data_IF_675623447927
#
_entry.id   IF_675623447927
#
_cell.length_a   1.000
_cell.length_b   1.000
_cell.length_c   1.000
_cell.angle_alpha   90.00
_cell.angle_beta   90.00
_cell.angle_gamma   90.00
#
_symmetry.space_group_name_H-M   'P 1'
#
loop_
_entity.id
_entity.type
_entity.pdbx_description
1 polymer ?
#
# COMPACT_ATOMS: atom_id res chain seq x y z
N UNK A 1 6.27 30.84 46.53
CA UNK A 1 5.14 29.50 46.02
C UNK A 1 6.27 28.95 44.39
N UNK A 2 6.16 27.54 45.06
CA UNK A 2 7.03 26.95 43.85
C UNK A 2 5.43 26.66 42.71
N UNK A 3 5.78 26.95 41.35
CA UNK A 3 5.38 26.28 40.32
C UNK A 3 4.89 25.49 40.11
N UNK A 4 4.07 24.33 40.55
CA UNK A 4 3.35 22.88 40.16
C UNK A 4 2.58 23.43 39.12
N UNK A 5 3.27 23.45 37.43
CA UNK A 5 2.58 23.12 36.08
C UNK A 5 3.60 22.16 35.72
N UNK A 6 3.62 20.99 36.06
CA UNK A 6 3.10 19.39 35.97
C UNK A 6 2.09 19.64 34.88
N UNK A 7 2.15 20.42 34.08
CA UNK A 7 1.60 20.08 32.25
C UNK A 7 1.40 18.34 32.21
N UNK A 8 0.30 17.75 32.29
CA UNK A 8 0.21 16.68 31.75
C UNK A 8 1.38 16.12 31.02
N UNK A 9 2.68 14.96 30.99
CA UNK A 9 3.29 14.57 30.30
C UNK A 9 2.48 13.20 29.30
N UNK A 10 1.86 13.77 28.61
CA UNK A 10 0.53 13.25 28.13
C UNK A 10 0.23 11.59 27.71
N UNK A 11 -0.42 10.96 28.00
CA UNK A 11 -0.82 9.64 27.93
C UNK A 11 0.18 9.04 26.68
N UNK A 12 -0.27 9.69 25.61
CA UNK A 12 0.23 9.45 24.39
C UNK A 12 1.70 9.81 24.23
N UNK A 13 2.64 10.80 25.08
CA UNK A 13 4.01 10.54 24.97
C UNK A 13 4.51 9.80 26.14
N UNK A 14 4.35 9.10 26.71
CA UNK A 14 4.22 8.17 27.82
C UNK A 14 4.04 6.77 27.58
N UNK A 15 3.19 6.80 26.14
CA UNK A 15 3.04 5.19 25.34
C UNK A 15 4.09 5.48 24.39
N UNK A 16 4.82 6.10 23.79
CA UNK A 16 5.19 6.32 22.60
C UNK A 16 7.20 5.91 23.54
N UNK A 17 7.36 6.86 24.08
CA UNK A 17 8.19 6.60 24.77
C UNK A 17 8.53 5.37 25.25
N UNK A 18 7.68 4.70 25.92
CA UNK A 18 7.52 3.20 26.59
C UNK A 18 7.34 2.47 25.74
N UNK A 19 7.02 2.45 24.39
CA UNK A 19 6.96 1.62 23.17
C UNK A 19 8.33 1.41 22.51
N UNK A 20 9.10 2.56 22.43
CA UNK A 20 10.09 3.14 22.10
C UNK A 20 11.50 2.90 22.87
N UNK A 21 11.27 2.59 23.84
CA UNK A 21 12.40 2.07 24.83
C UNK A 21 12.03 0.47 24.96
N UNK A 22 10.92 0.02 24.82
CA UNK A 22 10.63 -1.48 24.50
C UNK A 22 11.47 -1.82 23.37
N UNK A 23 11.31 -1.36 22.23
CA UNK A 23 11.53 -1.63 20.95
C UNK A 23 13.19 -1.50 20.84
N UNK A 24 13.77 -0.35 21.50
CA UNK A 24 15.34 -0.18 21.30
C UNK A 24 15.71 -1.63 22.51
N UNK A 25 15.21 -2.19 23.50
CA UNK A 25 15.84 -3.17 24.41
C UNK A 25 15.51 -4.02 23.63
N UNK A 26 14.69 -4.28 23.07
CA UNK A 26 14.23 -6.00 22.00
C UNK A 26 14.52 -5.42 20.51
N UNK A 27 15.26 -4.67 19.85
CA UNK A 27 15.52 -4.74 18.73
C UNK A 27 16.20 -5.75 18.15
N UNK A 28 17.22 -6.68 18.53
CA UNK A 28 18.26 -7.32 18.40
C UNK A 28 17.25 -8.77 18.36
N UNK A 29 16.31 -8.97 19.26
CA UNK A 29 15.52 -10.01 19.16
C UNK A 29 14.10 -10.19 18.31
N UNK A 30 13.56 -8.56 18.34
CA UNK A 30 12.76 -8.74 17.36
C UNK A 30 13.65 -9.21 16.21
N UNK A 31 14.65 -8.34 15.60
CA UNK A 31 15.07 -8.69 14.29
C UNK A 31 15.71 -10.27 14.14
N UNK A 32 15.94 -11.13 15.17
CA UNK A 32 16.17 -12.27 14.81
C UNK A 32 14.89 -13.45 14.68
N UNK A 33 13.79 -12.65 15.78
CA UNK A 33 12.37 -13.88 15.35
C UNK A 33 11.41 -13.38 14.51
N UNK A 34 11.36 -11.44 14.22
CA UNK A 34 10.17 -11.60 13.29
C UNK A 34 10.20 -12.39 11.98
N UNK A 35 11.13 -12.27 11.45
CA UNK A 35 11.52 -12.51 10.22
C UNK A 35 11.27 -13.81 9.85
N UNK A 36 11.81 -15.01 10.60
CA UNK A 36 11.04 -16.53 10.77
C UNK A 36 9.31 -16.55 10.81
N UNK A 37 9.40 -15.42 12.16
CA UNK A 37 7.53 -15.47 12.74
C UNK A 37 6.94 -15.62 11.46
N UNK A 38 6.91 -14.19 10.77
CA UNK A 38 6.44 -13.16 9.88
C UNK A 38 6.30 -14.24 8.50
N UNK A 39 7.38 -14.16 8.05
CA UNK A 39 7.62 -14.77 6.96
C UNK A 39 6.56 -16.34 6.82
N UNK A 40 6.85 -17.18 7.77
CA UNK A 40 6.47 -18.42 7.94
C UNK A 40 4.52 -18.58 8.00
N UNK A 41 4.16 -17.42 8.63
CA UNK A 41 2.22 -16.51 8.92
C UNK A 41 2.22 -16.64 7.31
N UNK A 42 3.26 -15.74 6.06
CA UNK A 42 2.90 -15.69 4.88
C UNK A 42 2.48 -16.86 4.63
N UNK A 43 3.57 -17.88 4.55
CA UNK A 43 3.53 -19.05 3.92
C UNK A 43 2.16 -20.00 4.32
N UNK A 44 2.33 -20.36 5.62
CA UNK A 44 0.85 -20.97 6.29
C UNK A 44 -0.73 -20.29 6.00
N UNK A 45 -0.76 -19.08 5.27
CA UNK A 45 -1.79 -18.00 5.20
C UNK A 45 -1.83 -18.25 3.80
N UNK A 46 -0.77 -18.83 2.83
CA UNK A 46 -1.01 -19.39 1.38
C UNK A 46 -1.36 -20.72 1.34
N UNK A 47 -0.57 -21.28 2.07
CA UNK A 47 -0.88 -23.13 2.25
C UNK A 47 -2.36 -23.22 2.74
N UNK A 48 -2.80 -22.35 3.68
CA UNK A 48 -4.63 -22.80 3.94
C UNK A 48 -5.39 -21.90 3.11
N UNK A 49 -5.04 -21.24 2.41
CA UNK A 49 -6.14 -20.50 1.34
C UNK A 49 -6.03 -21.80 -0.03
N UNK A 50 -5.27 -22.64 -0.19
CA UNK A 50 -5.01 -23.20 -1.12
C UNK A 50 -5.65 -24.90 -0.56
N UNK A 51 -5.42 -25.12 0.80
CA UNK A 51 -5.53 -26.25 1.33
C UNK A 51 -4.54 -27.20 0.80
N UNK A 52 -3.44 -27.00 0.96
CA UNK A 52 -2.55 -27.65 0.69
C UNK A 52 -0.78 -27.46 1.80
N UNK A 53 -0.94 -28.45 2.77
CA UNK A 53 0.88 -28.34 3.34
C UNK A 53 1.98 -29.27 2.51
N UNK A 54 2.68 -28.73 2.43
CA UNK A 54 3.83 -29.40 1.51
C UNK A 54 4.92 -29.89 2.46
N UNK A 55 5.55 -31.03 2.03
CA UNK A 55 6.58 -31.88 3.48
C UNK A 55 7.36 -30.76 3.67
N UNK A 56 7.85 -29.90 5.19
CA UNK A 56 8.55 -29.23 5.12
C UNK A 56 9.55 -29.19 5.91
N UNK A 57 11.02 -28.27 4.90
CA UNK A 57 12.19 -28.62 5.83
C UNK A 57 12.32 -27.08 6.24
N UNK A 58 12.49 -26.38 7.58
CA UNK A 58 12.47 -25.04 7.95
C UNK A 58 13.78 -24.20 7.25
N UNK A 59 14.87 -24.85 7.27
CA UNK A 59 16.50 -24.77 7.29
C UNK A 59 16.64 -24.14 5.62
N UNK A 60 15.62 -25.22 5.19
CA UNK A 60 16.10 -25.12 3.14
C UNK A 60 14.99 -23.39 2.90
N UNK A 61 14.36 -23.61 3.48
CA UNK A 61 13.42 -21.77 3.40
C UNK A 61 13.98 -20.96 3.80
N UNK A 62 15.08 -20.80 5.31
CA UNK A 62 15.22 -20.00 5.61
C UNK A 62 15.58 -18.58 5.38
N UNK A 63 16.06 -18.49 4.04
CA UNK A 63 16.61 -17.03 2.80
C UNK A 63 15.25 -16.55 2.36
N UNK A 64 14.41 -17.24 1.76
CA UNK A 64 12.94 -17.03 1.19
C UNK A 64 12.05 -16.46 2.64
N UNK A 65 12.17 -16.93 3.92
CA UNK A 65 11.38 -16.37 5.15
C UNK A 65 11.75 -14.62 5.50
N UNK A 66 13.29 -14.79 5.16
CA UNK A 66 14.04 -13.67 5.47
C UNK A 66 13.62 -12.03 4.51
N UNK A 67 13.76 -13.49 3.31
CA UNK A 67 13.23 -12.06 1.95
C UNK A 67 11.95 -11.87 2.13
N UNK A 68 10.83 -12.72 2.41
CA UNK A 68 9.29 -12.55 2.31
C UNK A 68 9.40 -11.26 3.80
N UNK A 69 10.02 -11.20 5.25
CA UNK A 69 10.05 -10.12 5.47
C UNK A 69 10.39 -9.31 5.22
N UNK A 70 11.48 -8.75 4.51
CA UNK A 70 12.15 -7.73 4.07
C UNK A 70 11.00 -6.90 2.86
N UNK A 71 10.70 -7.60 1.93
CA UNK A 71 9.54 -7.21 1.41
C UNK A 71 8.46 -6.74 1.67
N UNK A 72 8.00 -7.61 2.95
CA UNK A 72 6.88 -6.77 3.77
C UNK A 72 6.91 -5.35 4.21
N UNK A 73 8.17 -5.39 4.88
CA UNK A 73 8.59 -4.32 5.51
C UNK A 73 9.05 -2.88 4.55
N UNK A 74 9.31 -3.72 3.66
CA UNK A 74 9.86 -2.51 2.32
C UNK A 74 8.00 -2.09 1.74
N UNK A 75 7.28 -2.53 1.78
CA UNK A 75 5.84 -2.29 1.28
C UNK A 75 5.52 -1.63 2.54
N UNK A 76 5.49 -1.61 3.62
CA UNK A 76 5.33 -0.93 4.70
C UNK A 76 5.72 0.50 4.59
N UNK A 77 6.79 0.37 4.89
CA UNK A 77 7.14 1.66 4.85
C UNK A 77 7.60 2.64 3.53
N UNK A 78 7.33 2.24 2.57
CA UNK A 78 6.98 2.79 0.91
C UNK A 78 5.74 3.68 1.18
N UNK A 79 4.67 3.01 1.77
CA UNK A 79 3.32 3.86 1.65
C UNK A 79 3.21 4.73 2.82
N UNK A 80 4.29 4.22 4.75
CA UNK A 80 4.29 5.65 5.30
C UNK A 80 5.15 6.55 4.90
N UNK A 81 6.62 6.57 3.85
CA UNK A 81 7.10 7.06 3.22
C UNK A 81 6.05 8.20 2.51
N UNK A 82 5.38 7.57 1.50
CA UNK A 82 4.37 8.24 1.23
C UNK A 82 3.02 8.95 1.80
N UNK A 83 2.48 8.66 3.22
CA UNK A 83 2.13 9.74 3.59
C UNK A 83 2.90 10.61 4.75
N UNK A 84 4.49 10.27 4.76
CA UNK A 84 5.04 11.28 5.72
C UNK A 84 5.86 12.28 5.19
N UNK A 85 6.01 11.97 3.42
CA UNK A 85 6.60 13.26 2.87
C UNK A 85 5.12 14.25 2.73
N UNK A 86 4.14 15.02 2.64
CA UNK A 86 3.49 15.82 2.62
C UNK A 86 3.21 16.76 3.78
N UNK A 87 3.57 15.52 5.17
CA UNK A 87 3.45 15.84 5.85
C UNK A 87 4.23 16.85 6.74
N UNK A 88 5.96 16.29 5.84
CA UNK A 88 7.17 17.13 6.39
C UNK A 88 7.32 18.29 5.63
N UNK A 89 6.43 17.68 4.58
CA UNK A 89 6.37 19.57 3.13
C UNK A 89 5.48 20.48 4.20
N UNK A 90 4.34 20.09 4.64
CA UNK A 90 3.41 21.09 5.45
C UNK A 90 3.97 21.37 6.63
N UNK A 91 4.88 20.74 7.08
CA UNK A 91 5.66 21.15 8.56
C UNK A 91 6.69 22.31 8.30
N UNK A 92 7.36 22.82 7.50
CA UNK A 92 8.26 23.53 7.15
C UNK A 92 7.13 24.56 6.46
N UNK A 93 6.18 24.78 6.09
CA UNK A 93 5.47 25.62 5.32
C UNK A 93 4.36 26.08 6.52
N UNK A 94 3.51 25.72 7.90
CA UNK A 94 3.40 26.28 9.15
C UNK A 94 4.13 26.62 9.71
N UNK A 95 5.50 26.09 9.66
CA UNK A 95 6.19 26.27 10.77
C UNK A 95 7.40 27.41 10.07
N UNK A 96 7.55 27.92 8.96
CA UNK A 96 8.48 28.47 8.23
C UNK A 96 8.07 30.34 8.45
N UNK A 97 6.99 30.26 8.25
CA UNK A 97 6.78 31.62 8.20
C UNK A 97 6.37 32.40 9.51
N UNK A 98 7.14 33.70 9.81
CA UNK A 98 6.50 33.86 10.87
C UNK A 98 5.09 35.03 11.78
N UNK A 99 5.30 35.22 10.15
CA UNK A 99 3.72 36.17 9.74
C UNK A 99 2.39 34.88 9.75
N UNK A 100 2.85 33.76 9.34
CA UNK A 100 1.40 32.69 8.99
C UNK A 100 1.66 32.32 10.28
N UNK A 101 2.72 31.83 11.40
CA UNK A 101 2.85 31.68 13.11
C UNK A 101 1.89 32.66 13.78
N UNK A 102 2.42 33.94 13.44
CA UNK A 102 1.78 35.03 14.01
C UNK A 102 0.46 35.03 13.87
N UNK A 103 -0.57 35.06 12.72
CA UNK A 103 -1.28 35.01 12.00
C UNK A 103 -2.45 33.82 12.44
N UNK A 104 -2.21 32.38 12.01
CA UNK A 104 -2.45 31.28 12.90
C UNK A 104 -1.23 31.21 13.88
N UNK A 105 -1.38 32.33 14.66
CA UNK A 105 -1.72 32.41 16.38
C UNK A 105 -2.81 30.98 16.86
N UNK A 106 -3.35 30.29 16.04
CA UNK A 106 -3.64 28.90 16.75
C UNK A 106 -2.78 28.91 17.88
N UNK A 107 -3.23 28.95 18.69
CA UNK A 107 -2.63 28.26 20.21
C UNK A 107 -3.07 26.61 20.06
N UNK A 108 -2.06 26.35 19.24
CA UNK A 108 -2.16 24.77 18.82
C UNK A 108 -1.13 23.90 20.20
N UNK A 109 -0.67 24.78 21.27
CA UNK A 109 -0.11 24.39 22.44
C UNK A 109 -1.23 24.69 23.48
N UNK A 110 -1.79 25.29 23.47
CA UNK A 110 -3.21 25.85 24.98
C UNK A 110 -4.63 26.38 24.11
N UNK A 111 -5.51 26.10 23.62
CA UNK A 111 -6.92 26.50 22.95
C UNK A 111 -7.21 27.08 23.93
N UNK A 112 -7.58 27.58 25.04
CA UNK A 112 -7.65 28.60 25.64
C UNK A 112 -9.19 29.18 25.44
N UNK A 113 -9.88 29.50 24.54
CA UNK A 113 -11.34 29.34 24.15
C UNK A 113 -11.67 28.60 23.00
N UNK A 114 -13.07 28.71 23.19
CA UNK A 114 -13.92 27.52 21.90
C UNK A 114 -13.78 27.77 20.37
N UNK A 115 -13.53 29.25 20.45
CA UNK A 115 -13.32 30.46 19.11
C UNK A 115 -12.18 29.58 17.87
N UNK A 116 -10.79 29.67 18.74
CA UNK A 116 -9.84 29.55 18.48
C UNK A 116 -9.53 27.80 17.96
N UNK A 117 -10.08 27.10 18.59
CA UNK A 117 -10.33 25.71 18.20
C UNK A 117 -11.21 25.77 16.78
N UNK A 118 -12.55 26.25 16.71
CA UNK A 118 -13.27 26.32 15.20
C UNK A 118 -12.29 26.86 14.27
N UNK A 119 -11.78 28.08 14.54
CA UNK A 119 -10.53 28.59 13.25
C UNK A 119 -9.66 27.31 13.11
N UNK A 120 -9.10 26.79 14.48
CA UNK A 120 -8.03 25.98 13.81
C UNK A 120 -8.80 25.08 12.98
N UNK A 121 -9.75 24.30 13.10
CA UNK A 121 -10.61 23.40 12.12
C UNK A 121 -10.51 23.86 10.64
N UNK A 122 -11.07 24.83 10.77
CA UNK A 122 -11.35 25.98 9.31
C UNK A 122 -9.79 25.81 8.96
N UNK A 123 -8.82 26.71 8.90
CA UNK A 123 -7.61 26.82 8.58
C UNK A 123 -7.25 25.06 7.98
N UNK A 124 -7.26 24.11 9.34
CA UNK A 124 -6.76 22.67 8.87
C UNK A 124 -7.73 22.33 7.13
N UNK A 125 -8.70 22.57 7.77
CA UNK A 125 -9.85 21.90 6.57
C UNK A 125 -9.23 22.58 4.73
N UNK A 126 -8.99 23.74 4.80
CA UNK A 126 -9.23 24.66 4.12
C UNK A 126 -7.56 24.45 3.15
N UNK A 127 -6.60 24.68 4.05
CA UNK A 127 -4.78 24.04 3.56
C UNK A 127 -4.55 22.93 3.32
N UNK A 128 -5.24 22.08 3.99
CA UNK A 128 -4.73 20.39 4.22
C UNK A 128 -6.03 19.37 3.34
N UNK A 129 -6.94 19.34 3.49
CA UNK A 129 -7.97 18.29 3.68
C UNK A 129 -8.74 18.31 2.27
N UNK A 130 -9.43 20.09 1.73
CA UNK A 130 -9.88 20.12 1.05
C UNK A 130 -8.83 20.44 -0.35
N UNK A 131 -8.23 20.63 0.01
CA UNK A 131 -6.87 20.34 -1.57
C UNK A 131 -6.27 18.86 -1.99
N UNK A 132 -6.06 18.27 -0.70
CA UNK A 132 -5.86 17.41 -0.92
C UNK A 132 -7.23 16.04 -1.48
N UNK A 133 -8.25 15.75 -1.18
CA UNK A 133 -9.53 15.37 -1.41
C UNK A 133 -9.80 15.80 -2.80
N UNK A 134 -9.87 17.44 -3.18
CA UNK A 134 -10.43 17.25 -4.62
C UNK A 134 -9.38 17.12 -5.32
N UNK A 135 -8.12 17.34 -5.27
CA UNK A 135 -7.19 16.37 -5.94
C UNK A 135 -7.34 15.30 -6.41
N UNK A 136 -7.29 14.37 -5.50
CA UNK A 136 -7.48 13.18 -5.38
C UNK A 136 -8.41 12.63 -5.92
N UNK A 137 -10.07 13.24 -5.92
CA UNK A 137 -11.29 12.82 -7.35
C UNK A 137 -10.96 13.31 -8.33
N UNK A 138 -10.24 14.67 -8.96
CA UNK A 138 -10.11 14.97 -9.96
C UNK A 138 -9.12 14.14 -10.95
N UNK A 139 -8.09 13.64 -10.09
CA UNK A 139 -7.30 12.47 -10.59
C UNK A 139 -7.49 10.82 -10.91
N UNK A 140 -8.80 10.70 -9.86
CA UNK A 140 -9.45 9.56 -10.33
C UNK A 140 -10.63 9.80 -11.40
N UNK A 141 -11.26 10.74 -11.52
CA UNK A 141 -11.91 11.55 -12.76
C UNK A 141 -11.24 11.43 -13.96
N UNK A 142 -10.12 11.85 -13.98
CA UNK A 142 -8.85 11.83 -15.09
C UNK A 142 -8.60 10.37 -15.24
N UNK A 143 -8.32 9.84 -14.49
CA UNK A 143 -7.62 8.15 -14.66
C UNK A 143 -8.81 7.15 -15.26
N UNK A 144 -10.25 7.55 -14.55
CA UNK A 144 -11.26 6.96 -15.62
C UNK A 144 -11.67 7.21 -16.79
N UNK A 145 -11.66 8.57 -16.99
CA UNK A 145 -12.65 9.00 -18.60
C UNK A 145 -11.29 9.78 -19.35
N UNK A 146 -10.35 10.16 -18.68
CA UNK A 146 -9.46 10.80 -19.94
C UNK A 146 -8.12 10.07 -19.83
N UNK A 147 -8.09 8.83 -19.91
CA UNK A 147 -6.85 7.84 -20.10
C UNK A 147 -5.76 8.80 -20.93
N UNK A 148 -6.07 8.87 -21.90
CA UNK A 148 -4.90 9.36 -23.27
C UNK A 148 -4.56 10.78 -22.71
N UNK A 149 -5.10 11.25 -21.74
CA UNK A 149 -4.81 12.74 -21.23
C UNK A 149 -4.18 12.85 -19.68
N UNK A 150 -3.99 11.96 -18.89
CA UNK A 150 -4.14 11.92 -17.67
C UNK A 150 -2.84 11.93 -17.64
N UNK A 151 -2.06 11.57 -18.58
CA UNK A 151 -0.32 12.70 -17.39
C UNK A 151 -0.38 14.17 -17.28
N UNK A 152 -0.78 14.71 -18.38
CA UNK A 152 -0.63 15.86 -18.30
C UNK A 152 -1.75 16.85 -17.05
N UNK A 153 -2.60 16.17 -17.09
CA UNK A 153 -3.98 16.05 -16.01
C UNK A 153 -3.37 15.92 -14.60
N UNK A 154 -3.06 14.92 -14.20
CA UNK A 154 -2.05 14.64 -13.31
C UNK A 154 -1.06 15.76 -13.16
N UNK A 155 -0.54 15.97 -13.77
CA UNK A 155 0.57 17.28 -13.50
C UNK A 155 0.20 18.97 -12.98
N UNK A 156 -0.98 19.03 -14.15
CA UNK A 156 -2.00 20.35 -14.09
C UNK A 156 -2.96 20.58 -12.49
N UNK A 157 -3.19 19.64 -11.99
CA UNK A 157 -4.35 19.12 -11.33
C UNK A 157 -3.83 19.94 -10.17
N UNK A 158 -2.86 19.64 -9.59
CA UNK A 158 -2.36 20.36 -8.04
C UNK A 158 -1.89 21.83 -8.60
N UNK A 159 -1.72 22.03 -9.55
CA UNK A 159 -1.45 23.42 -9.73
C UNK A 159 -2.99 24.29 -9.50
N UNK A 160 -3.84 23.43 -10.49
CA UNK A 160 -5.09 24.66 -9.95
C UNK A 160 -5.85 24.73 -9.17
N UNK A 161 -5.75 23.42 -8.53
CA UNK A 161 -6.38 23.10 -7.00
C UNK A 161 -5.81 24.49 -6.07
N UNK A 162 -4.11 23.98 -6.09
CA UNK A 162 -3.63 25.00 -5.31
C UNK A 162 -3.53 26.33 -5.11
N UNK A 163 -4.03 26.73 -6.31
CA UNK A 163 -3.96 28.02 -6.80
C UNK A 163 -5.79 28.67 -6.73
N UNK A 164 -6.33 27.93 -6.81
CA UNK A 164 -7.69 28.04 -6.30
C UNK A 164 -7.79 28.15 -4.61
N UNK A 165 -7.03 27.66 -4.09
CA UNK A 165 -6.84 27.71 -2.53
C UNK A 165 -5.81 28.74 -1.77
N UNK A 166 -5.18 28.87 -2.43
CA UNK A 166 -4.07 30.38 -2.32
C UNK A 166 -5.09 31.59 -2.34
N UNK A 167 -5.44 31.32 -3.49
CA UNK A 167 -6.92 32.60 -3.87
C UNK A 167 -7.60 32.88 -2.46
N UNK A 168 -8.20 31.21 -2.30
CA UNK A 168 -9.55 31.31 -0.93
C UNK A 168 -9.07 32.01 0.51
N UNK A 169 -7.34 30.90 0.90
CA UNK A 169 -7.05 31.90 1.75
C UNK A 169 -6.05 33.16 2.05
N UNK A 170 -5.68 33.82 0.81
CA UNK A 170 -5.34 34.97 0.80
C UNK A 170 -6.39 36.06 0.94
N UNK A 171 -7.56 35.59 0.10
CA UNK A 171 -8.81 36.51 0.45
C UNK A 171 -9.41 36.46 2.27
N UNK A 172 -9.25 35.73 3.01
CA UNK A 172 -10.22 34.84 4.34
C UNK A 172 -8.64 35.47 5.37
N UNK A 173 -7.48 35.19 4.82
CA UNK A 173 -6.23 35.28 6.38
C UNK A 173 -5.91 37.00 5.87
N UNK A 174 -6.05 37.78 4.92
CA UNK A 174 -5.52 38.81 4.47
C UNK A 174 -4.00 39.00 4.76
N UNK A 175 -3.40 37.84 3.47
CA UNK A 175 -1.92 38.02 3.25
C UNK A 175 -1.62 39.02 2.49
N UNK A 176 -0.30 39.44 2.66
CA UNK A 176 0.41 40.19 2.27
C UNK A 176 1.11 39.65 0.58
N UNK A 177 0.68 40.38 -0.31
CA UNK A 177 0.75 39.89 -1.79
C UNK A 177 2.10 39.35 -1.91
N UNK A 178 3.69 39.54 -1.67
CA UNK A 178 4.55 39.46 -1.67
C UNK A 178 4.68 38.19 -0.82
N UNK A 179 4.15 37.04 -0.01
CA UNK A 179 3.73 35.71 0.97
C UNK A 179 2.45 35.02 0.06
N UNK A 180 2.07 36.11 -0.88
CA UNK A 180 1.14 35.13 -2.25
C UNK A 180 1.78 33.90 -3.22
N UNK A 181 2.48 34.48 -3.50
CA UNK A 181 3.45 33.68 -4.08
C UNK A 181 4.14 32.24 -3.42
N UNK A 182 4.87 32.43 -2.48
CA UNK A 182 5.62 32.01 -1.74
C UNK A 182 4.68 30.74 -0.95
N UNK A 183 3.00 31.27 -0.76
CA UNK A 183 1.73 30.59 -0.27
C UNK A 183 1.29 29.21 -1.17
N UNK A 184 1.59 29.77 -2.82
CA UNK A 184 0.80 29.22 -3.50
C UNK A 184 2.16 28.05 -4.04
N UNK A 185 3.17 28.16 -4.54
CA UNK A 185 4.19 27.38 -4.44
C UNK A 185 4.45 26.54 -3.75
N UNK A 186 4.36 26.50 -2.56
CA UNK A 186 4.23 25.93 -1.31
C UNK A 186 3.02 24.66 -1.12
N UNK A 187 2.19 25.42 -1.64
CA UNK A 187 0.37 24.74 -1.60
C UNK A 187 1.08 23.58 -2.78
N UNK A 188 1.03 24.42 -3.93
CA UNK A 188 1.37 23.59 -5.01
C UNK A 188 1.97 21.91 -5.13
N UNK A 189 3.33 22.24 -4.50
CA UNK A 189 4.58 21.15 -4.02
C UNK A 189 3.85 20.07 -3.26
N UNK A 190 3.15 20.66 -1.82
CA UNK A 190 2.58 19.97 -0.95
C UNK A 190 1.25 18.82 -1.51
N UNK A 191 0.38 19.99 -2.29
CA UNK A 191 -1.00 19.38 -2.75
C UNK A 191 -0.53 18.16 -4.10
N UNK A 192 0.78 18.46 -4.78
CA UNK A 192 1.19 17.35 -5.69
C UNK A 192 2.29 16.02 -4.70
N UNK A 193 3.12 16.08 -3.98
CA UNK A 193 3.13 15.05 -3.20
C UNK A 193 2.10 14.54 -2.97
N UNK A 194 1.20 15.05 -1.82
CA UNK A 194 -0.35 14.01 -1.69
C UNK A 194 -0.92 13.38 -2.59
N UNK A 195 -0.72 14.64 -3.89
CA UNK A 195 -1.52 13.10 -4.98
C UNK A 195 -0.50 12.14 -5.36
N UNK A 196 0.67 12.19 -5.42
CA UNK A 196 1.47 10.94 -5.45
C UNK A 196 1.21 10.10 -4.77
N UNK A 197 1.19 10.28 -3.35
CA UNK A 197 0.63 9.45 -2.38
C UNK A 197 -0.54 8.66 -2.49
N UNK A 198 -1.48 9.36 -3.03
CA UNK A 198 -3.04 8.84 -2.83
C UNK A 198 -2.74 7.45 -4.40
N UNK A 199 -1.81 8.64 -5.68
CA UNK A 199 -1.52 7.37 -6.40
C UNK A 199 -0.98 5.92 -5.84
N UNK A 200 -0.04 6.19 -5.13
CA UNK A 200 0.78 4.99 -4.40
C UNK A 200 0.11 3.98 -4.12
N UNK A 201 -0.64 4.47 -3.15
CA UNK A 201 -1.69 3.66 -2.20
C UNK A 201 -2.85 3.12 -3.42
N UNK A 202 -2.93 3.84 -4.19
CA UNK A 202 -3.92 3.52 -5.36
C UNK A 202 -3.23 2.09 -6.28
N UNK A 203 -2.47 2.49 -6.48
CA UNK A 203 -1.86 1.56 -7.33
C UNK A 203 -1.46 -0.28 -6.56
N UNK A 204 -1.11 0.32 -5.39
CA UNK A 204 -0.87 -1.04 -3.95
C UNK A 204 -2.14 -1.36 -4.30
N UNK A 205 -3.46 -0.81 -3.82
CA UNK A 205 -4.99 -1.64 -3.36
C UNK A 205 -5.58 -2.07 -5.06
N UNK A 206 -4.96 -1.53 -6.22
CA UNK A 206 -5.65 -1.53 -7.37
C UNK A 206 -6.35 -2.76 -7.58
N UNK A 207 -5.54 -4.00 -7.10
CA UNK A 207 -6.34 -5.25 -7.53
C UNK A 207 -7.06 -6.09 -6.62
N UNK A 208 -7.45 -5.46 -5.65
CA UNK A 208 -8.63 -5.88 -4.53
C UNK A 208 -9.26 -5.05 -4.97
N UNK A 209 -9.34 -3.59 -6.01
CA UNK A 209 -10.26 -2.87 -5.89
C UNK A 209 -10.79 -3.23 -7.32
N UNK A 210 -10.42 -4.09 -8.69
CA UNK A 210 -10.93 -4.57 -9.10
C UNK A 210 -11.60 -5.51 -9.16
N UNK A 211 -11.17 -6.61 -8.10
CA UNK A 211 -11.77 -7.66 -8.00
C UNK A 211 -13.53 -7.32 -7.03
N UNK A 212 -13.89 -6.28 -7.12
CA UNK A 212 -15.28 -5.95 -6.49
C UNK A 212 -16.29 -6.13 -7.78
N UNK A 213 -17.02 -7.26 -7.46
CA UNK A 213 -18.11 -6.96 -8.33
C UNK A 213 -19.24 -6.07 -8.49
N UNK A 214 -19.67 -5.74 -9.85
CA UNK A 214 -20.12 -4.39 -10.07
C UNK A 214 -19.68 -2.81 -10.22
N UNK A 215 -20.03 -2.74 -11.00
CA UNK A 215 -19.33 -1.14 -11.60
C UNK A 215 -19.66 -0.22 -10.58
N UNK A 216 -20.89 -0.12 -10.08
CA UNK A 216 -21.19 0.91 -8.71
C UNK A 216 -20.65 0.95 -7.69
N UNK A 217 -20.40 -0.40 -7.17
CA UNK A 217 -19.69 -1.23 -6.31
C UNK A 217 -17.76 -0.30 -6.53
N UNK A 218 -17.73 -0.86 -7.82
CA UNK A 218 -15.67 -0.23 -7.52
C UNK A 218 -16.01 1.19 -7.45
N UNK A 219 -16.97 2.16 -7.99
CA UNK A 219 -16.71 3.36 -7.86
C UNK A 219 -16.83 4.24 -6.82
N UNK A 220 -18.05 3.43 -5.72
CA UNK A 220 -18.36 3.56 -4.65
C UNK A 220 -17.41 3.66 -3.42
N UNK A 221 -16.40 2.51 -3.99
CA UNK A 221 -15.50 2.07 -2.92
C UNK A 221 -14.08 2.59 -3.71
N UNK A 222 -13.73 3.12 -4.90
CA UNK A 222 -13.02 4.44 -4.99
C UNK A 222 -13.21 5.59 -4.26
N UNK A 223 -14.25 6.27 -4.77
CA UNK A 223 -14.60 7.55 -3.76
C UNK A 223 -14.79 7.66 -2.08
N UNK A 224 -14.93 6.45 -1.58
CA UNK A 224 -14.92 6.09 -0.32
C UNK A 224 -13.13 6.09 -0.33
N UNK A 225 -12.54 5.10 -0.55
CA UNK A 225 -10.43 5.22 -0.20
C UNK A 225 -10.29 6.42 -0.41
N UNK A 226 -10.61 7.29 -1.56
CA UNK A 226 -9.91 8.65 -1.60
C UNK A 226 -10.36 9.56 -1.17
N UNK A 227 -11.34 9.51 0.08
CA UNK A 227 -11.52 10.32 1.57
C UNK A 227 -11.31 9.59 2.24
N UNK A 228 -10.97 8.37 2.58
CA UNK A 228 -10.67 8.01 3.68
C UNK A 228 -8.78 8.24 3.47
N UNK A 229 -8.18 8.15 2.38
CA UNK A 229 -6.64 8.46 2.45
C UNK A 229 -6.48 9.74 2.32
N UNK A 230 -7.28 10.43 1.80
CA UNK A 230 -7.45 11.82 1.90
C UNK A 230 -6.75 13.01 3.88
N UNK A 231 -8.00 12.07 3.86
CA UNK A 231 -8.58 12.33 5.73
C UNK A 231 -7.17 11.41 6.34
N UNK A 232 -6.21 10.26 5.62
CA UNK A 232 -5.73 9.90 6.90
C UNK A 232 -3.72 10.91 6.17
N UNK A 233 -3.75 11.24 5.18
CA UNK A 233 -2.65 12.41 5.23
C UNK A 233 -2.89 13.76 5.71
N UNK A 234 -4.56 14.26 5.91
CA UNK A 234 -4.42 15.11 6.88
C UNK A 234 -4.34 15.17 8.08
N UNK A 235 -4.73 14.34 8.55
CA UNK A 235 -4.25 13.74 10.27
C UNK A 235 -3.01 13.56 10.04
N UNK A 236 -1.87 12.77 9.06
CA UNK A 236 -0.48 12.98 9.26
C UNK A 236 -0.12 13.93 9.07
N UNK A 237 -0.40 15.11 8.22
CA UNK A 237 0.15 16.57 8.21
C UNK A 237 0.04 16.98 9.54
N UNK A 238 -0.91 16.72 10.18
CA UNK A 238 -1.36 17.49 11.98
C UNK A 238 -0.21 16.82 12.61
N UNK A 239 -0.39 15.52 12.53
CA UNK A 239 0.90 14.62 13.68
C UNK A 239 2.10 15.52 13.85
N UNK A 240 2.43 15.63 12.73
CA UNK A 240 3.87 16.77 12.27
C UNK A 240 4.06 17.88 13.38
N UNK A 241 3.16 18.45 13.91
CA UNK A 241 2.90 19.61 15.20
C UNK A 241 3.18 19.04 16.08
N UNK A 242 3.12 18.04 16.76
CA UNK A 242 3.35 17.42 17.90
C UNK A 242 4.92 17.13 17.77
N UNK A 243 5.73 17.05 16.22
CA UNK A 243 7.03 16.59 16.26
C UNK A 243 7.45 15.13 15.37
N UNK A 244 8.45 15.01 14.22
CA UNK A 244 8.87 14.40 13.48
C UNK A 244 8.38 13.00 13.62
N UNK A 245 8.83 12.61 15.15
CA UNK A 245 8.57 10.85 15.83
C UNK A 245 7.31 10.89 15.52
N UNK A 246 6.09 12.06 15.99
CA UNK A 246 4.47 11.73 15.69
C UNK A 246 4.12 11.55 14.66
N UNK A 247 4.89 11.64 13.93
CA UNK A 247 4.35 11.87 11.90
C UNK A 247 4.83 9.93 11.65
N UNK A 248 5.69 9.93 12.08
CA UNK A 248 6.28 8.54 11.60
C UNK A 248 5.51 7.45 12.23
N UNK A 249 5.12 7.85 14.01
CA UNK A 249 4.31 6.77 14.06
C UNK A 249 2.87 6.68 13.21
N UNK A 250 2.71 7.75 13.44
CA UNK A 250 1.47 7.87 13.06
C UNK A 250 1.12 7.15 11.63
N UNK A 251 2.01 7.65 10.95
CA UNK A 251 2.43 6.95 9.26
C UNK A 251 2.58 5.58 8.98
N UNK A 252 3.83 4.76 9.90
CA UNK A 252 3.44 3.33 9.84
C UNK A 252 2.37 2.56 10.43
N UNK A 253 1.86 3.48 11.23
CA UNK A 253 0.07 2.64 12.04
C UNK A 253 -0.80 2.90 10.57
N UNK A 254 -1.06 4.47 9.84
CA UNK A 254 -1.99 4.14 9.16
C UNK A 254 -1.78 3.43 7.94
N UNK A 255 -0.11 2.78 7.30
CA UNK A 255 0.10 2.17 6.57
C UNK A 255 -0.30 0.77 6.55
N UNK A 256 0.03 0.49 7.80
CA UNK A 256 -0.94 -1.14 8.23
C UNK A 256 -2.20 -0.86 8.21
N UNK A 257 -2.97 -0.13 8.44
CA UNK A 257 -4.73 0.01 8.41
C UNK A 257 -4.88 -0.12 6.87
N UNK A 258 -4.54 1.00 6.21
CA UNK A 258 -4.55 0.88 4.46
C UNK A 258 -4.19 -0.74 3.83
N UNK A 259 -2.87 -0.52 4.06
CA UNK A 259 -2.65 -2.50 3.75
C UNK A 259 -3.30 -3.64 4.17
N UNK A 260 -4.26 -3.56 5.50
CA UNK A 260 -4.56 -4.49 5.75
C UNK A 260 -6.23 -3.89 4.98
N UNK A 261 -6.60 -3.13 5.20
CA UNK A 261 -8.25 -3.35 4.62
C UNK A 261 -8.41 -2.91 2.96
N UNK A 262 -7.34 -2.08 2.55
CA UNK A 262 -6.91 -2.19 1.23
C UNK A 262 -6.64 -4.03 0.51
N UNK A 263 -6.62 -4.86 1.53
CA UNK A 263 -6.60 -6.60 1.06
C UNK A 263 -5.15 -6.32 0.55
N UNK A 264 -4.01 -5.70 0.53
CA UNK A 264 -2.57 -5.64 0.15
C UNK A 264 -2.18 -6.94 1.09
N UNK A 265 -2.47 -6.95 2.32
CA UNK A 265 -1.58 -7.92 3.19
C UNK A 265 -2.37 -9.21 2.92
N UNK A 266 -3.85 -9.59 2.55
CA UNK A 266 -4.06 -10.99 2.44
C UNK A 266 -4.11 -11.63 0.84
N UNK A 267 -3.81 -10.44 -0.22
CA UNK A 267 -3.17 -11.12 -1.34
C UNK A 267 -1.32 -11.26 -1.57
N UNK A 268 -1.10 -10.74 0.02
CA UNK A 268 0.15 -10.46 -0.03
C UNK A 268 1.18 -11.98 -0.37
N UNK A 269 0.22 -13.44 0.14
CA UNK A 269 1.24 -14.27 0.34
C UNK A 269 1.17 -14.92 -1.25
N UNK A 270 0.06 -14.97 -1.85
CA UNK A 270 -0.26 -15.46 -3.11
C UNK A 270 0.71 -14.59 -4.70
N UNK A 271 0.71 -12.91 -4.57
CA UNK A 271 1.77 -12.32 -5.19
C UNK A 271 3.34 -12.36 -4.62
N UNK A 272 3.78 -12.75 -3.65
CA UNK A 272 4.77 -13.16 -2.95
C UNK A 272 5.25 -14.81 -3.54
N UNK A 273 4.66 -15.80 -4.05
CA UNK A 273 4.69 -17.12 -4.35
C UNK A 273 4.83 -16.92 -5.73
N UNK A 274 3.97 -16.09 -6.48
CA UNK A 274 4.22 -15.43 -7.96
C UNK A 274 5.68 -14.75 -8.17
N UNK A 275 5.55 -13.89 -7.21
CA UNK A 275 7.02 -12.97 -7.46
C UNK A 275 8.39 -14.11 -7.62
N UNK A 276 8.53 -15.16 -6.55
CA UNK A 276 9.34 -16.19 -6.45
C UNK A 276 9.14 -17.34 -7.76
N UNK A 277 8.22 -17.32 -8.46
CA UNK A 277 8.11 -18.14 -9.26
C UNK A 277 8.11 -19.28 -8.91
N UNK A 278 7.53 -19.52 -7.14
CA UNK A 278 7.23 -20.71 -6.52
C UNK A 278 6.05 -21.62 -7.11
N UNK A 279 4.98 -21.04 -7.49
CA UNK A 279 3.95 -21.24 -7.61
C UNK A 279 2.85 -19.79 -7.83
N UNK A 280 1.67 -20.27 -8.13
CA UNK A 280 0.28 -19.40 -8.17
C UNK A 280 0.58 -18.62 -9.88
N UNK A 281 1.11 -19.60 -10.93
CA UNK A 281 1.24 -19.29 -12.06
C UNK A 281 0.68 -20.16 -13.12
N UNK A 282 0.34 -19.89 -14.24
CA UNK A 282 0.02 -20.52 -15.56
C UNK A 282 1.12 -21.06 -16.38
N UNK A 283 1.16 -22.31 -16.28
CA UNK A 283 2.09 -22.59 -16.94
C UNK A 283 1.71 -23.05 -18.88
N UNK A 284 2.45 -22.43 -19.78
CA UNK A 284 2.09 -23.00 -21.06
C UNK A 284 2.04 -24.25 -21.27
N UNK A 285 3.11 -24.99 -20.90
CA UNK A 285 3.81 -26.46 -21.37
C UNK A 285 4.22 -27.02 -20.02
N UNK A 286 4.18 -28.13 -19.13
CA UNK A 286 4.42 -28.56 -17.90
C UNK A 286 4.89 -29.97 -19.02
N UNK A 287 6.34 -29.75 -18.80
CA UNK A 287 6.86 -31.00 -20.13
C UNK A 287 7.51 -32.37 -18.95
N UNK A 288 6.72 -33.40 -19.03
CA UNK A 288 6.91 -34.87 -17.81
C UNK A 288 7.57 -35.31 -18.87
N UNK A 289 8.21 -36.40 -18.13
CA UNK A 289 9.08 -37.53 -18.14
C UNK A 289 8.36 -38.55 -18.90
N UNK A 290 8.65 -39.37 -19.83
CA UNK A 290 8.12 -40.38 -20.46
C UNK A 290 7.64 -41.57 -19.78
N UNK A 291 8.52 -41.89 -18.82
CA UNK A 291 7.84 -42.63 -17.66
C UNK A 291 6.87 -42.10 -17.28
N UNK A 292 5.95 -41.21 -16.38
CA UNK A 292 4.91 -40.99 -16.12
C UNK A 292 4.19 -40.60 -17.21
N UNK A 293 4.21 -40.82 -18.51
CA UNK A 293 3.14 -40.38 -19.56
C UNK A 293 2.64 -42.28 -20.15
N UNK A 294 3.43 -43.33 -19.26
CA UNK A 294 2.91 -44.62 -19.92
C UNK A 294 2.61 -45.49 -18.67
N UNK A 295 2.03 -43.99 -17.50
CA UNK A 295 0.66 -44.74 -16.12
C UNK A 295 -0.77 -43.96 -17.04
N UNK A 296 -1.18 -45.49 -17.48
CA UNK A 296 -2.58 -45.39 -18.31
C UNK A 296 -3.40 -44.77 -17.20
N UNK A 297 -3.58 -44.57 -16.19
CA UNK A 297 -4.56 -43.99 -15.26
C UNK A 297 -5.09 -42.27 -14.84
N UNK A 298 -4.07 -41.83 -15.73
CA UNK A 298 -4.38 -40.17 -15.37
C UNK A 298 -5.71 -39.51 -16.00
N UNK A 299 -6.33 -38.76 -15.14
CA UNK A 299 -7.93 -38.94 -15.36
C UNK A 299 -7.84 -37.40 -16.33
N UNK A 300 -6.48 -36.38 -17.14
CA UNK A 300 -7.02 -35.69 -18.26
C UNK A 300 -5.64 -36.05 -19.00
N UNK A 301 -5.96 -36.13 -20.84
CA UNK A 301 -6.01 -36.04 -21.87
C UNK A 301 -4.57 -35.49 -21.91
N UNK A 302 -3.38 -36.14 -21.97
CA UNK A 302 -1.64 -35.76 -21.78
C UNK A 302 -1.45 -36.32 -23.24
N UNK A 303 -1.02 -34.80 -24.33
CA UNK A 303 -0.84 -34.82 -25.16
C UNK A 303 0.11 -35.73 -26.43
N UNK A 304 0.20 -35.93 -27.30
CA UNK A 304 1.27 -37.10 -27.77
C UNK A 304 2.97 -36.86 -27.62
N UNK A 305 3.28 -35.54 -26.93
CA UNK A 305 4.51 -35.25 -26.95
C UNK A 305 4.76 -35.37 -25.01
N UNK A 306 3.92 -35.80 -24.61
CA UNK A 306 3.96 -35.56 -23.04
C UNK A 306 3.96 -34.92 -22.35
N UNK A 307 3.43 -34.28 -23.14
CA UNK A 307 3.40 -32.04 -22.66
C UNK A 307 1.69 -32.07 -21.83
N UNK A 308 1.69 -31.22 -20.63
CA UNK A 308 0.66 -30.44 -20.08
C UNK A 308 0.00 -29.53 -20.06
N UNK A 309 -0.56 -28.78 -21.49
CA UNK A 309 -1.02 -27.52 -22.09
C UNK A 309 -1.40 -26.59 -20.74
N UNK A 310 -2.34 -26.10 -20.44
CA UNK A 310 -2.63 -24.71 -19.61
C UNK A 310 -2.43 -25.04 -18.26
N UNK A 311 -1.23 -25.60 -17.34
CA UNK A 311 -1.56 -26.22 -16.31
C UNK A 311 -1.16 -25.30 -15.39
N UNK A 312 -1.97 -24.61 -14.27
CA UNK A 312 -2.16 -23.64 -13.37
C UNK A 312 -1.36 -24.51 -11.79
N UNK A 313 -0.12 -23.74 -12.26
CA UNK A 313 1.02 -24.71 -11.02
C UNK A 313 0.58 -23.54 -9.75
N UNK A 314 0.15 -24.56 -8.57
CA UNK A 314 0.05 -24.30 -7.13
C UNK A 314 1.52 -24.01 -6.28
N UNK A 315 1.89 -24.93 -6.54
CA UNK A 315 3.34 -24.83 -6.00
C UNK A 315 4.76 -25.36 -6.53
N UNK A 316 5.35 -25.20 -6.69
CA UNK A 316 6.25 -26.12 -7.57
C UNK A 316 7.82 -26.27 -6.49
N UNK A 317 7.71 -26.66 -5.33
CA UNK A 317 9.36 -26.83 -4.71
C UNK A 317 9.09 -27.50 -3.69
N UNK A 318 9.60 -28.89 -3.50
CA UNK A 318 9.83 -29.93 -2.45
C UNK A 318 9.82 -31.16 -3.31
N UNK A 319 9.36 -32.24 -2.82
CA UNK A 319 8.91 -33.54 -3.71
C UNK A 319 8.22 -33.39 -4.25
N UNK A 320 7.37 -32.91 -4.54
CA UNK A 320 5.77 -32.28 -5.05
C UNK A 320 5.82 -31.35 -5.94
N UNK A 321 5.09 -31.49 -7.26
CA UNK A 321 4.44 -29.69 -7.72
C UNK A 321 3.48 -30.20 -7.50
N UNK A 322 2.41 -29.16 -7.12
CA UNK A 322 0.84 -29.34 -6.84
C UNK A 322 0.52 -28.31 -8.27
N UNK A 323 0.08 -29.01 -9.08
CA UNK A 323 -0.83 -28.46 -10.54
C UNK A 323 -2.88 -28.12 -10.41
N UNK A 324 -3.06 -27.58 -10.97
CA UNK A 324 -4.50 -28.19 -11.31
C UNK A 324 -5.03 -27.68 -12.48
N UNK A 325 -5.42 -28.38 -13.19
CA UNK A 325 -5.63 -28.20 -14.77
C UNK A 325 -7.32 -28.18 -15.49
N UNK A 326 -7.94 -27.27 -16.00
CA UNK A 326 -8.80 -27.10 -16.07
C UNK A 326 -9.82 -28.73 -17.05
N UNK A 327 -10.06 -29.52 -16.81
CA UNK A 327 -10.48 -30.33 -18.21
C UNK A 327 -11.91 -30.03 -18.91
N UNK A 328 -11.48 -30.21 -20.47
CA UNK A 328 -12.31 -29.69 -21.55
C UNK A 328 -13.73 -30.18 -21.13
N UNK A 329 -14.08 -31.27 -20.58
CA UNK A 329 -15.58 -31.93 -20.12
C UNK A 329 -15.95 -30.90 -18.51
N UNK A 330 -15.92 -30.16 -18.33
CA UNK A 330 -16.09 -29.35 -17.02
C UNK A 330 -15.91 -29.86 -15.75
N UNK A 331 -14.76 -29.18 -15.36
CA UNK A 331 -13.93 -29.62 -14.23
C UNK A 331 -12.75 -29.34 -13.92
N UNK A 332 -12.52 -28.92 -12.64
CA UNK A 332 -10.99 -28.90 -12.05
C UNK A 332 -10.39 -29.80 -11.58
N UNK A 333 -9.27 -30.30 -11.93
CA UNK A 333 -8.52 -31.26 -11.49
C UNK A 333 -7.16 -30.94 -10.59
N UNK A 334 -7.03 -31.38 -9.52
CA UNK A 334 -6.02 -31.16 -8.75
C UNK A 334 -4.79 -32.61 -8.47
N UNK A 335 -3.61 -32.05 -8.62
CA UNK A 335 -2.76 -33.13 -9.07
C UNK A 335 -1.56 -32.85 -8.39
N UNK A 336 -0.89 -34.08 -8.31
CA UNK A 336 0.44 -33.92 -7.42
C UNK A 336 1.21 -34.58 -7.80
N UNK A 337 2.31 -34.12 -8.92
CA UNK A 337 3.52 -35.06 -9.55
C UNK A 337 4.93 -34.93 -8.83
N UNK A 338 5.78 -36.01 -8.36
CA UNK A 338 6.49 -35.62 -7.82
C UNK A 338 7.49 -35.50 -8.95
N UNK A 339 8.40 -34.51 -8.58
CA UNK A 339 9.43 -33.43 -9.15
C UNK A 339 10.45 -34.06 -10.24
N UNK A 340 10.73 -35.66 -9.77
CA UNK A 340 11.62 -36.08 -10.47
C UNK A 340 10.94 -36.62 -11.78
N UNK A 341 9.72 -36.22 -12.15
CA UNK A 341 8.84 -36.89 -13.45
C UNK A 341 8.66 -35.61 -14.44
N UNK A 342 9.23 -34.65 -13.63
CA UNK A 342 8.90 -32.98 -14.40
C UNK A 342 10.54 -32.54 -14.93
N UNK A 343 10.36 -32.32 -16.40
CA UNK A 343 11.37 -31.99 -17.32
C UNK A 343 11.74 -30.63 -17.36
N UNK A 344 10.50 -29.71 -17.38
CA UNK A 344 10.46 -28.17 -17.62
C UNK A 344 9.16 -27.80 -17.73
N UNK A 345 9.35 -26.65 -16.88
CA UNK A 345 8.07 -25.71 -16.87
C UNK A 345 8.20 -24.69 -17.67
N UNK A 346 7.25 -24.55 -18.65
CA UNK A 346 7.49 -23.25 -19.82
C UNK A 346 6.16 -22.55 -19.57
N UNK A 347 6.13 -21.18 -18.80
CA UNK A 347 5.28 -20.35 -18.08
C UNK A 347 4.17 -19.39 -19.16
N UNK A 348 3.47 -18.93 -19.15
CA UNK A 348 2.72 -18.39 -20.07
C UNK A 348 3.32 -16.66 -19.97
N UNK A 349 3.91 -16.57 -20.70
CA UNK A 349 4.06 -15.03 -20.84
C UNK A 349 2.91 -14.15 -20.98
N UNK A 350 2.92 -13.31 -20.31
CA UNK A 350 1.47 -12.71 -20.07
C UNK A 350 1.27 -11.34 -21.08
N UNK A 351 2.75 -11.22 -20.98
CA UNK A 351 3.59 -9.91 -22.18
C UNK A 351 3.56 -10.17 -23.79
N UNK A 352 3.43 -11.22 -23.84
CA UNK A 352 3.50 -11.43 -25.45
C UNK A 352 2.24 -11.93 -25.99
N UNK A 353 1.04 -12.23 -25.21
CA UNK A 353 -0.20 -12.41 -26.10
C UNK A 353 -1.42 -10.80 -25.96
N UNK A 354 -0.82 -9.68 -25.55
CA UNK A 354 -1.33 -8.71 -25.78
C UNK A 354 -1.26 -8.13 -27.03
N UNK A 355 0.36 -8.53 -27.24
CA UNK A 355 0.93 -7.65 -28.12
C UNK A 355 0.61 -8.53 -29.95
N UNK A 356 0.48 -9.71 -29.71
CA UNK A 356 -0.12 -10.21 -30.98
C UNK A 356 -2.10 -10.04 -31.50
N UNK A 357 -2.82 -9.36 -30.40
CA UNK A 357 -4.13 -8.72 -30.14
C UNK A 357 -4.54 -7.50 -29.93
N UNK A 358 -3.48 -6.31 -30.58
CA UNK A 358 -3.43 -5.13 -30.85
C UNK A 358 -3.33 -4.79 -32.31
#
# INVERSE_FOLDING_TARGET
>A
MSNNTKIEEDAIDKAISKFESFALKHLKEILTIAPPVIGLSIFLSYFVKQGFYPSFDILQFSSLLIFAFVIGVLLILSIALALAVPGYIYKSILLSHEKTQKKLKLHFIKPDESEDKAQMFFVYRIFIFYPVLLCGLLNWLAAYRFHDHYTPIFLTTPLFISLIFCAISSYKLEFQASSVFALFFTLAVATFMSNFSIITIFLATKESILNIDGEFAQLATVIIGTLFVSLVISVSCIAVLGGIRYLLYACVAFSFVILFYGGVLTSFPSKFVNMLSLGNYTATSLMLTKDFCEIKNFPIEINDKCELTDAYIIWSMGDYTLARVESKAGGTYRFQIQNKYIRAIVRKNSKSDEAKNK
#
